data_IF_010769080051
#
_entry.id   IF_010769080051
#
_cell.length_a   1.000
_cell.length_b   1.000
_cell.length_c   1.000
_cell.angle_alpha   90.00
_cell.angle_beta   90.00
_cell.angle_gamma   90.00
#
_symmetry.space_group_name_H-M   'P 1'
#
loop_
_entity.id
_entity.type
_entity.pdbx_description
1 polymer ?
#
# COMPACT_ATOMS: atom_id res chain seq x y z
N UNK A 1 -5.78 -17.97 -38.30
CA UNK A 1 -5.45 -17.55 -39.28
C UNK A 1 -5.40 -15.53 -39.15
N UNK A 2 -4.31 -15.18 -38.93
CA UNK A 2 -3.98 -13.78 -39.65
C UNK A 2 -3.98 -12.46 -39.37
N UNK A 3 -3.57 -12.04 -38.96
CA UNK A 3 -3.13 -10.90 -38.78
C UNK A 3 -4.44 -9.77 -38.50
N UNK A 4 -3.89 -9.15 -37.31
CA UNK A 4 -3.84 -7.32 -36.79
C UNK A 4 -3.87 -7.12 -35.11
N UNK A 5 -2.88 -7.49 -34.61
CA UNK A 5 -2.02 -6.77 -33.53
C UNK A 5 -1.15 -6.59 -33.85
N UNK A 6 -0.34 -5.39 -34.25
CA UNK A 6 0.91 -4.53 -34.07
C UNK A 6 1.14 -3.06 -34.61
N UNK A 7 1.04 -2.55 -33.34
CA UNK A 7 1.63 -1.08 -33.27
C UNK A 7 1.93 -1.20 -32.10
N UNK A 8 3.65 -0.51 -32.03
CA UNK A 8 4.33 0.49 -31.56
C UNK A 8 4.81 -0.52 -30.45
N UNK A 9 6.24 -0.98 -31.23
CA UNK A 9 7.15 -1.31 -30.45
C UNK A 9 8.52 -0.67 -31.51
N UNK A 10 9.23 0.09 -32.01
CA UNK A 10 10.70 0.24 -32.36
C UNK A 10 11.44 1.23 -32.21
N UNK A 11 11.08 1.92 -30.66
CA UNK A 11 11.62 3.58 -30.34
C UNK A 11 12.75 3.03 -29.28
N UNK A 12 13.90 3.36 -29.06
CA UNK A 12 14.81 2.54 -27.92
C UNK A 12 15.63 1.26 -29.00
N UNK A 13 16.45 1.99 -29.48
CA UNK A 13 17.93 1.82 -29.03
C UNK A 13 18.50 2.70 -30.43
N UNK A 14 18.96 4.21 -30.17
CA UNK A 14 20.76 4.42 -30.32
C UNK A 14 20.47 5.93 -29.72
N UNK A 15 21.00 5.51 -28.19
CA UNK A 15 22.37 6.91 -27.81
C UNK A 15 23.26 6.15 -27.93
N UNK A 16 24.54 7.07 -28.21
CA UNK A 16 25.84 6.70 -27.75
C UNK A 16 26.33 6.83 -29.41
N UNK A 17 27.09 8.09 -29.77
CA UNK A 17 28.19 9.06 -28.82
C UNK A 17 28.75 10.00 -29.93
N UNK A 18 28.95 10.98 -29.03
CA UNK A 18 29.96 12.00 -29.16
C UNK A 18 30.12 12.30 -30.71
N UNK A 19 29.57 13.97 -30.73
CA UNK A 19 30.79 14.98 -30.49
C UNK A 19 32.06 14.94 -30.64
N UNK A 20 32.50 16.15 -32.28
CA UNK A 20 33.80 16.93 -32.56
C UNK A 20 33.31 17.65 -33.41
N UNK A 21 34.04 18.83 -33.26
CA UNK A 21 33.94 20.14 -33.80
C UNK A 21 34.69 20.07 -35.48
N UNK A 22 34.41 20.74 -36.42
CA UNK A 22 35.12 21.75 -37.70
C UNK A 22 36.29 21.24 -38.40
N UNK A 23 36.47 22.17 -39.51
CA UNK A 23 36.55 22.61 -40.22
C UNK A 23 36.84 22.42 -41.85
N UNK A 24 36.51 23.40 -42.71
CA UNK A 24 36.82 23.53 -44.13
C UNK A 24 37.07 22.37 -45.42
N UNK A 25 37.03 22.53 -46.40
CA UNK A 25 36.86 23.70 -47.42
C UNK A 25 36.61 23.45 -48.46
N UNK A 26 36.57 24.54 -49.76
CA UNK A 26 36.35 24.28 -50.95
C UNK A 26 35.35 24.55 -51.89
N UNK A 27 35.24 25.98 -52.15
CA UNK A 27 35.12 26.82 -53.11
C UNK A 27 35.63 26.02 -54.36
N UNK A 28 35.02 26.68 -55.78
CA UNK A 28 34.04 27.55 -56.29
C UNK A 28 33.78 27.09 -57.76
N UNK A 29 32.41 27.08 -58.43
CA UNK A 29 32.61 28.32 -59.56
C UNK A 29 32.33 27.95 -60.86
N UNK A 30 31.52 28.89 -61.15
CA UNK A 30 31.18 29.39 -62.74
C UNK A 30 30.26 28.93 -63.61
N UNK A 31 29.20 29.04 -64.29
CA UNK A 31 28.82 30.32 -65.15
C UNK A 31 28.09 30.12 -65.98
N UNK A 32 27.02 31.06 -66.00
CA UNK A 32 26.33 31.43 -67.34
C UNK A 32 25.10 29.99 -67.61
N UNK A 33 24.14 30.91 -68.50
CA UNK A 33 23.20 31.84 -69.07
C UNK A 33 23.15 31.64 -70.09
N UNK A 34 21.72 31.19 -70.74
CA UNK A 34 21.17 31.46 -71.40
C UNK A 34 21.15 30.89 -73.38
N UNK A 35 20.63 31.02 -73.97
CA UNK A 35 19.46 31.53 -74.57
C UNK A 35 18.65 31.14 -75.91
N UNK A 36 17.54 31.30 -75.89
CA UNK A 36 16.78 31.53 -77.54
C UNK A 36 16.57 29.87 -77.94
N UNK A 37 15.40 30.08 -78.95
CA UNK A 37 14.10 30.47 -79.10
C UNK A 37 13.62 29.32 -80.21
N UNK A 38 12.46 30.24 -80.62
CA UNK A 38 11.53 29.71 -81.23
C UNK A 38 11.31 28.37 -82.16
N UNK A 39 10.31 27.54 -82.24
CA UNK A 39 9.12 27.61 -83.21
C UNK A 39 9.73 27.55 -84.73
N UNK A 40 9.23 26.15 -85.25
CA UNK A 40 8.46 25.87 -86.50
C UNK A 40 7.93 24.01 -86.50
N UNK A 41 6.93 23.40 -88.00
CA UNK A 41 5.88 23.42 -86.86
C UNK A 41 5.16 21.74 -86.87
N UNK A 42 4.60 21.34 -86.23
CA UNK A 42 3.22 20.60 -86.88
C UNK A 42 3.47 18.97 -87.10
N UNK A 43 2.93 18.16 -86.57
CA UNK A 43 2.26 17.09 -86.84
C UNK A 43 1.36 16.00 -85.71
N UNK A 44 0.25 16.79 -84.90
CA UNK A 44 -0.53 16.23 -83.78
C UNK A 44 -1.87 16.94 -83.87
N UNK A 45 -2.56 16.08 -85.13
CA UNK A 45 -4.05 16.26 -84.82
C UNK A 45 -4.97 15.15 -84.11
N UNK A 46 -4.04 14.22 -83.75
CA UNK A 46 -5.37 12.83 -82.97
C UNK A 46 -4.72 12.89 -81.51
N UNK A 47 -3.56 13.79 -80.57
CA UNK A 47 -3.66 13.68 -79.11
C UNK A 47 -4.46 14.69 -78.51
N UNK A 48 -4.49 15.91 -79.50
CA UNK A 48 -5.52 16.71 -77.85
C UNK A 48 -6.89 16.31 -79.16
N UNK A 49 -7.42 15.35 -79.42
CA UNK A 49 -9.12 14.99 -79.43
C UNK A 49 -9.08 13.88 -78.58
N UNK A 50 -7.74 13.11 -78.59
CA UNK A 50 -8.09 11.99 -77.31
C UNK A 50 -7.72 12.21 -75.76
N UNK A 51 -6.84 13.82 -75.50
CA UNK A 51 -7.03 14.37 -74.33
C UNK A 51 -8.21 14.93 -74.06
N UNK A 52 -9.06 15.31 -75.24
CA UNK A 52 -10.20 16.05 -74.61
C UNK A 52 -11.37 15.52 -74.34
N UNK A 53 -11.25 13.87 -75.10
CA UNK A 53 -12.14 12.94 -74.93
C UNK A 53 -12.17 11.95 -73.12
N UNK A 54 -10.65 12.18 -72.94
CA UNK A 54 -10.12 11.33 -71.72
C UNK A 54 -10.99 13.04 -70.32
N UNK A 55 -11.24 14.06 -70.52
CA UNK A 55 -11.13 14.72 -69.82
C UNK A 55 -12.74 14.96 -69.88
N UNK A 56 -13.56 15.27 -70.78
CA UNK A 56 -15.03 14.49 -70.71
C UNK A 56 -15.38 13.29 -70.33
N UNK A 57 -14.81 12.28 -70.13
CA UNK A 57 -14.88 11.22 -69.12
C UNK A 57 -14.77 11.89 -67.66
N UNK A 58 -14.11 12.15 -67.31
CA UNK A 58 -13.51 12.49 -66.20
C UNK A 58 -14.51 13.59 -65.32
N UNK A 59 -15.23 14.44 -66.07
CA UNK A 59 -16.18 15.70 -65.50
C UNK A 59 -17.68 14.84 -65.29
N UNK A 60 -17.89 13.58 -66.40
CA UNK A 60 -19.10 13.04 -66.19
C UNK A 60 -18.73 12.13 -65.02
N UNK A 61 -17.68 11.19 -64.69
CA UNK A 61 -17.50 10.36 -63.61
C UNK A 61 -17.41 11.19 -62.66
N UNK A 62 -17.14 12.34 -62.39
CA UNK A 62 -16.74 12.68 -60.91
C UNK A 62 -17.69 12.58 -60.21
N UNK A 63 -17.85 12.00 -59.09
CA UNK A 63 -18.18 11.64 -57.86
C UNK A 63 -18.91 12.56 -57.98
N UNK A 64 -20.85 12.65 -57.95
CA UNK A 64 -21.16 13.44 -56.70
C UNK A 64 -20.76 13.81 -55.92
N UNK A 65 -20.34 15.16 -55.29
CA UNK A 65 -19.77 16.08 -54.05
C UNK A 65 -20.79 15.09 -52.98
N UNK A 66 -20.67 14.52 -52.02
CA UNK A 66 -21.44 13.49 -50.91
C UNK A 66 -22.53 14.89 -50.62
N UNK A 67 -23.56 14.68 -50.89
CA UNK A 67 -24.09 15.80 -50.24
C UNK A 67 -24.14 15.56 -48.73
N UNK A 68 -23.35 16.59 -48.52
CA UNK A 68 -23.55 16.82 -47.21
C UNK A 68 -24.95 16.85 -46.31
N UNK A 69 -25.76 15.74 -46.23
CA UNK A 69 -26.69 15.35 -45.75
C UNK A 69 -26.25 16.19 -44.02
N UNK A 70 -26.34 17.31 -43.62
CA UNK A 70 -26.42 17.87 -42.74
C UNK A 70 -26.64 16.79 -41.55
N UNK A 71 -25.51 15.68 -40.99
CA UNK A 71 -26.24 15.28 -40.15
C UNK A 71 -26.94 16.25 -39.29
N UNK A 72 -28.23 16.00 -38.23
CA UNK A 72 -28.23 16.79 -37.64
C UNK A 72 -27.43 17.27 -36.55
N UNK A 73 -27.33 18.66 -36.60
CA UNK A 73 -26.35 19.27 -35.42
C UNK A 73 -26.55 17.98 -33.89
N UNK A 74 -25.47 17.65 -33.77
CA UNK A 74 -25.46 16.45 -32.79
C UNK A 74 -26.33 16.73 -31.38
N UNK A 75 -27.36 16.29 -31.55
CA UNK A 75 -28.61 16.72 -30.68
C UNK A 75 -27.59 16.89 -29.64
N UNK A 76 -27.50 17.87 -28.45
CA UNK A 76 -27.06 18.03 -27.18
C UNK A 76 -28.50 17.38 -25.92
N UNK A 77 -28.59 15.68 -26.64
CA UNK A 77 -29.48 15.42 -25.36
C UNK A 77 -29.07 16.22 -23.96
N UNK A 78 -29.55 17.03 -23.58
CA UNK A 78 -28.83 17.64 -22.05
C UNK A 78 -29.63 16.21 -21.62
N UNK A 79 -28.95 15.52 -21.68
CA UNK A 79 -29.00 14.12 -20.19
C UNK A 79 -29.27 14.67 -19.04
N UNK A 80 -30.84 14.94 -18.41
CA UNK A 80 -31.08 15.32 -17.99
C UNK A 80 -30.79 14.17 -16.11
N UNK A 81 -29.16 13.92 -16.23
CA UNK A 81 -29.08 13.20 -14.93
C UNK A 81 -30.03 13.25 -14.02
N UNK A 82 -30.64 11.92 -13.84
CA UNK A 82 -31.49 11.90 -12.08
C UNK A 82 -30.49 12.72 -11.20
N UNK A 83 -31.28 13.64 -10.42
CA UNK A 83 -30.60 13.47 -8.98
C UNK A 83 -30.34 12.28 -8.32
N UNK A 84 -28.94 12.79 -8.37
CA UNK A 84 -28.09 11.06 -7.25
C UNK A 84 -28.69 10.42 -6.56
N UNK A 85 -29.15 9.18 -6.68
CA UNK A 85 -29.82 8.41 -5.03
C UNK A 85 -29.34 8.84 -3.96
N UNK A 86 -29.99 8.45 -2.90
CA UNK A 86 -29.18 8.83 -1.66
C UNK A 86 -27.61 8.04 -1.54
N UNK A 87 -27.96 6.60 -2.30
CA UNK A 87 -26.84 6.27 -1.58
C UNK A 87 -25.49 5.63 -2.64
N UNK A 88 -25.54 6.87 -4.17
CA UNK A 88 -25.01 7.21 -4.91
C UNK A 88 -24.27 8.20 -3.79
N UNK A 89 -24.69 9.37 -3.52
CA UNK A 89 -24.40 10.58 -2.80
C UNK A 89 -23.62 10.26 -1.89
N UNK A 90 -24.09 9.18 -0.45
CA UNK A 90 -23.75 8.30 0.45
C UNK A 90 -22.02 7.51 -0.17
N UNK A 91 -22.19 7.12 -1.26
CA UNK A 91 -20.62 6.73 -1.62
C UNK A 91 -19.83 7.78 -2.58
N UNK A 92 -20.45 8.37 -3.36
CA UNK A 92 -19.56 9.57 -3.62
C UNK A 92 -18.65 10.52 -2.45
N UNK A 93 -19.53 10.78 -1.16
CA UNK A 93 -18.67 11.35 0.30
C UNK A 93 -18.29 10.50 0.38
N UNK A 94 -18.41 9.16 0.69
CA UNK A 94 -17.36 8.24 1.27
C UNK A 94 -15.88 8.42 0.38
N UNK A 95 -15.78 8.17 -0.95
CA UNK A 95 -14.80 8.30 -1.76
C UNK A 95 -14.32 9.09 -1.59
N UNK A 96 -14.63 10.48 -1.09
CA UNK A 96 -14.45 12.01 -1.29
C UNK A 96 -13.79 12.40 0.30
N UNK A 97 -14.21 11.85 1.02
CA UNK A 97 -13.80 11.58 2.67
C UNK A 97 -12.26 11.07 2.26
N UNK A 98 -12.41 9.91 1.90
CA UNK A 98 -11.08 8.91 2.28
C UNK A 98 -10.48 9.42 1.19
N UNK A 99 -10.23 9.89 -0.26
CA UNK A 99 -9.07 10.55 -0.73
C UNK A 99 -8.90 11.96 0.08
N UNK A 100 -9.57 12.73 -0.15
CA UNK A 100 -9.20 13.78 1.31
C UNK A 100 -8.14 13.70 2.11
N UNK A 101 -8.45 12.56 2.91
CA UNK A 101 -7.88 11.86 3.80
C UNK A 101 -6.56 11.42 3.59
N UNK A 102 -6.10 10.76 2.30
CA UNK A 102 -5.23 9.80 1.78
C UNK A 102 -5.32 8.80 1.97
N UNK A 103 -6.56 8.34 2.46
CA UNK A 103 -6.91 6.99 3.43
C UNK A 103 -7.34 6.01 1.42
N UNK A 104 -6.90 4.74 1.76
CA UNK A 104 -7.69 4.08 0.25
C UNK A 104 -9.00 3.83 0.53
N UNK A 105 -9.73 4.08 -0.66
CA UNK A 105 -11.26 4.04 -0.78
C UNK A 105 -11.98 2.73 -0.40
N UNK A 106 -11.49 1.43 -0.68
CA UNK A 106 -11.16 0.18 -0.36
C UNK A 106 -10.86 -0.30 1.28
N UNK A 107 -10.06 0.29 1.78
CA UNK A 107 -9.87 -0.11 3.11
C UNK A 107 -10.96 1.01 4.12
N UNK A 108 -11.38 2.06 3.65
CA UNK A 108 -12.69 2.66 4.22
C UNK A 108 -13.79 2.35 3.86
N UNK A 109 -14.30 1.71 2.71
CA UNK A 109 -15.11 1.18 2.71
C UNK A 109 -15.58 -0.31 3.04
N UNK A 110 -14.33 -1.24 3.28
CA UNK A 110 -14.55 -1.92 4.40
C UNK A 110 -14.29 -1.92 6.05
N UNK A 111 -13.60 -0.96 6.63
CA UNK A 111 -13.92 -0.40 7.65
C UNK A 111 -15.18 -0.45 7.92
N UNK A 112 -15.83 0.90 7.43
CA UNK A 112 -17.86 1.48 7.57
C UNK A 112 -18.40 0.23 7.28
N UNK A 113 -18.13 -0.80 6.62
CA UNK A 113 -18.93 -2.02 6.24
C UNK A 113 -18.60 -3.15 7.92
N UNK A 114 -17.55 -3.30 8.27
CA UNK A 114 -17.00 -3.64 9.33
C UNK A 114 -18.18 -3.09 10.70
N UNK A 115 -17.88 -1.57 10.67
CA UNK A 115 -18.41 -0.48 11.81
C UNK A 115 -20.21 -1.44 12.29
N UNK A 116 -20.95 -0.87 10.76
CA UNK A 116 -22.52 -0.49 10.97
C UNK A 116 -23.08 -1.48 9.42
N UNK A 117 -22.18 -2.05 8.74
CA UNK A 117 -22.59 -2.28 7.24
C UNK A 117 -23.58 -1.43 6.51
N UNK A 118 -22.90 -0.07 6.70
CA UNK A 118 -23.32 1.55 6.03
C UNK A 118 -24.76 1.96 6.37
N UNK A 119 -24.93 1.14 7.65
CA UNK A 119 -25.92 1.87 9.01
C UNK A 119 -25.88 3.33 9.13
N UNK A 120 -27.06 4.08 8.96
CA UNK A 120 -26.19 5.14 9.39
C UNK A 120 -26.98 5.70 11.03
N UNK A 121 -28.04 4.66 11.11
CA UNK A 121 -28.65 5.16 12.13
C UNK A 121 -28.30 4.19 13.74
N UNK A 122 -27.12 3.29 12.90
CA UNK A 122 -26.90 2.08 14.21
C UNK A 122 -26.34 2.43 15.62
N UNK A 123 -26.64 2.05 16.85
CA UNK A 123 -26.16 2.15 18.06
C UNK A 123 -25.53 0.55 18.43
N UNK A 124 -24.32 0.70 18.62
CA UNK A 124 -23.78 -0.55 19.36
C UNK A 124 -24.25 -0.69 20.85
N UNK A 125 -24.19 -1.80 21.54
CA UNK A 125 -24.47 -2.08 23.05
C UNK A 125 -23.22 -1.45 23.93
N UNK A 126 -22.44 -0.70 23.53
CA UNK A 126 -21.35 -0.41 23.97
C UNK A 126 -21.48 1.22 24.05
N UNK A 127 -22.48 2.04 22.92
CA UNK A 127 -22.92 3.43 22.51
C UNK A 127 -22.21 3.83 21.75
N UNK A 128 -21.89 2.89 20.92
CA UNK A 128 -21.22 3.66 19.52
C UNK A 128 -22.24 3.81 18.31
N UNK A 129 -21.83 5.20 17.59
CA UNK A 129 -22.61 5.52 17.25
C UNK A 129 -22.55 5.78 15.70
N UNK A 130 -23.89 5.69 14.87
CA UNK A 130 -23.83 5.82 13.56
C UNK A 130 -23.00 4.87 12.56
N UNK A 131 -22.92 5.35 11.20
CA UNK A 131 -22.26 4.69 10.11
C UNK A 131 -20.68 4.38 10.30
N UNK A 132 -19.85 5.12 11.61
CA UNK A 132 -18.46 5.10 11.26
C UNK A 132 -18.62 4.81 12.78
N UNK A 133 -19.16 4.56 13.90
CA UNK A 133 -19.73 3.84 15.20
C UNK A 133 -18.09 4.38 16.22
N UNK A 134 -18.69 5.97 16.14
CA UNK A 134 -18.43 7.23 17.12
C UNK A 134 -18.28 6.55 17.88
N UNK A 135 -17.48 6.23 19.33
CA UNK A 135 -17.67 6.63 20.82
C UNK A 135 -18.37 8.03 21.15
N UNK A 136 -19.51 8.02 21.84
CA UNK A 136 -19.59 9.57 22.20
C UNK A 136 -18.15 10.43 22.66
N UNK A 137 -17.46 10.07 23.51
CA UNK A 137 -16.14 10.63 23.17
C UNK A 137 -15.59 11.10 22.32
N UNK A 138 -15.05 9.96 22.08
CA UNK A 138 -14.38 10.10 20.11
C UNK A 138 -15.16 11.20 19.19
N UNK A 139 -16.21 11.15 19.34
CA UNK A 139 -17.06 12.22 18.56
C UNK A 139 -17.03 13.90 18.90
N UNK A 140 -16.92 14.19 20.20
CA UNK A 140 -16.28 15.31 20.98
C UNK A 140 -15.26 15.46 20.65
N UNK A 141 -14.42 15.07 20.61
CA UNK A 141 -12.85 15.26 20.46
C UNK A 141 -12.42 15.74 19.57
N UNK A 142 -13.33 15.06 18.08
CA UNK A 142 -13.10 15.16 16.37
C UNK A 142 -14.13 16.37 16.28
N UNK A 143 -14.97 16.92 17.24
CA UNK A 143 -15.60 18.04 16.83
C UNK A 143 -16.98 17.58 15.92
N UNK A 144 -17.45 16.49 16.24
CA UNK A 144 -18.40 15.81 15.28
C UNK A 144 -19.74 16.17 15.98
N UNK A 145 -20.75 16.87 15.69
CA UNK A 145 -21.91 17.54 16.53
C UNK A 145 -22.80 15.86 16.44
N UNK A 146 -23.03 15.37 15.16
CA UNK A 146 -24.13 14.25 14.76
C UNK A 146 -23.22 12.88 14.35
N UNK A 147 -23.20 12.18 14.98
CA UNK A 147 -22.73 10.88 14.26
C UNK A 147 -23.53 10.11 13.79
N UNK A 148 -24.73 10.40 13.64
CA UNK A 148 -25.69 9.76 12.85
C UNK A 148 -25.73 10.01 11.76
N UNK A 149 -25.68 11.14 11.29
CA UNK A 149 -25.57 12.24 10.42
C UNK A 149 -24.26 11.66 9.26
N UNK A 150 -24.50 10.83 8.20
CA UNK A 150 -23.16 10.02 7.95
C UNK A 150 -22.49 10.99 6.93
N UNK A 151 -23.22 12.32 6.26
CA UNK A 151 -22.24 13.07 5.50
C UNK A 151 -21.41 13.82 6.33
N UNK A 152 -21.51 14.22 7.65
CA UNK A 152 -20.44 14.97 8.54
C UNK A 152 -19.47 13.54 8.77
N UNK A 153 -20.14 12.32 9.53
CA UNK A 153 -19.78 10.94 10.24
C UNK A 153 -18.68 10.69 9.17
N UNK A 154 -18.68 10.60 7.79
CA UNK A 154 -17.93 10.56 6.70
C UNK A 154 -16.44 11.10 6.72
N UNK A 155 -16.44 11.77 6.57
CA UNK A 155 -14.92 12.76 6.71
C UNK A 155 -14.27 13.07 7.92
N UNK A 156 -15.12 12.93 9.41
CA UNK A 156 -14.63 12.94 10.73
C UNK A 156 -13.77 11.64 10.72
N UNK A 157 -14.41 10.71 10.00
CA UNK A 157 -13.65 9.02 10.56
C UNK A 157 -12.78 9.34 9.73
N UNK A 158 -12.32 9.39 8.25
CA UNK A 158 -11.36 9.36 7.18
C UNK A 158 -10.30 10.25 8.14
N UNK A 159 -10.85 11.34 8.58
CA UNK A 159 -9.61 12.27 9.02
C UNK A 159 -9.08 11.40 10.67
N UNK A 160 -10.03 10.66 11.41
CA UNK A 160 -9.76 10.42 12.23
C UNK A 160 -8.59 9.12 12.02
N UNK A 161 -9.10 8.31 10.79
CA UNK A 161 -7.95 7.26 10.52
C UNK A 161 -6.58 8.10 10.30
N UNK A 162 -6.76 8.69 9.02
CA UNK A 162 -5.53 9.61 8.79
C UNK A 162 -4.67 9.98 10.18
N UNK A 163 -5.38 10.76 11.00
CA UNK A 163 -4.57 10.67 12.17
C UNK A 163 -3.87 9.84 12.95
N UNK A 164 -4.51 8.67 13.18
CA UNK A 164 -4.29 7.13 13.77
C UNK A 164 -2.97 6.64 12.88
N UNK A 165 -3.14 6.82 11.53
CA UNK A 165 -2.20 6.20 10.97
C UNK A 165 -0.95 6.99 10.61
N UNK A 166 -1.43 8.38 10.79
CA UNK A 166 0.28 9.28 11.26
C UNK A 166 0.50 9.10 12.50
N UNK A 167 0.07 9.29 13.60
CA UNK A 167 0.32 8.58 14.76
C UNK A 167 1.35 6.95 14.89
N UNK A 168 0.71 5.92 14.36
CA UNK A 168 1.54 4.59 14.07
C UNK A 168 2.19 4.56 12.93
N UNK A 169 2.02 5.14 12.14
CA UNK A 169 3.29 4.85 10.76
C UNK A 169 2.56 3.92 9.69
N UNK A 170 1.18 3.27 9.75
CA UNK A 170 0.33 2.34 8.91
C UNK A 170 -0.66 2.28 8.93
N UNK A 171 -1.40 1.16 8.23
CA UNK A 171 -2.86 1.04 8.12
C UNK A 171 -3.56 0.33 8.82
N UNK A 172 -2.49 -0.55 9.06
CA UNK A 172 -3.58 -2.03 9.87
C UNK A 172 -3.45 -1.51 11.52
N UNK A 173 -1.99 -0.41 12.11
CA UNK A 173 -2.44 -0.18 13.54
C UNK A 173 -3.19 1.11 13.59
N UNK A 174 -3.83 1.88 12.48
CA UNK A 174 -4.44 2.52 12.27
C UNK A 174 -5.99 1.91 12.75
N UNK A 175 -6.17 0.84 12.14
CA UNK A 175 -7.33 0.15 12.22
C UNK A 175 -7.71 -0.35 13.64
N UNK A 176 -6.14 -0.69 14.03
CA UNK A 176 -6.13 -1.51 15.35
C UNK A 176 -6.63 -0.50 16.71
N UNK A 177 -6.15 1.03 16.25
CA UNK A 177 -6.11 2.37 17.22
C UNK A 177 -7.69 2.31 17.07
N UNK A 178 -8.06 2.17 15.80
CA UNK A 178 -9.67 3.01 15.83
C UNK A 178 -10.81 1.75 16.19
N UNK A 179 -10.43 0.92 16.37
CA UNK A 179 -11.52 -0.03 17.00
C UNK A 179 -11.35 -0.41 18.79
N UNK A 180 -10.11 -0.19 19.11
CA UNK A 180 -9.56 -0.38 20.16
C UNK A 180 -8.99 0.69 21.47
N UNK A 181 -8.84 2.08 20.22
CA UNK A 181 -8.39 2.95 21.39
C UNK A 181 -6.85 3.36 21.56
N UNK A 182 -6.04 4.19 20.91
CA UNK A 182 -4.74 4.12 20.65
C UNK A 182 -3.78 4.17 21.85
N UNK A 183 -4.21 4.39 22.85
CA UNK A 183 -3.93 4.05 24.47
C UNK A 183 -3.99 2.36 24.85
N UNK A 184 -4.49 1.71 24.18
CA UNK A 184 -4.72 0.18 24.18
C UNK A 184 -3.47 -0.37 23.16
N UNK A 185 -3.60 0.28 22.05
CA UNK A 185 -2.63 -0.02 21.22
C UNK A 185 -1.25 0.00 21.71
N UNK A 186 -0.74 1.12 22.01
CA UNK A 186 0.52 1.54 22.78
C UNK A 186 1.21 1.18 23.88
N UNK A 187 -0.44 0.21 25.00
CA UNK A 187 -0.05 -0.80 25.84
C UNK A 187 0.06 -2.15 25.20
N UNK A 188 -0.25 -2.32 23.81
CA UNK A 188 -0.14 -3.96 23.45
C UNK A 188 1.49 -3.72 22.80
N UNK A 189 2.12 -2.53 22.08
CA UNK A 189 3.11 -2.77 21.44
C UNK A 189 4.08 -2.07 22.39
N UNK A 190 4.44 -2.12 23.85
CA UNK A 190 4.74 -1.99 25.14
C UNK A 190 4.85 -2.93 25.85
N UNK A 191 4.04 -4.21 25.23
CA UNK A 191 4.14 -5.31 25.53
C UNK A 191 3.74 -5.60 27.09
N UNK A 192 2.51 -4.62 27.20
CA UNK A 192 2.20 -4.17 29.12
C UNK A 192 0.64 -4.82 29.05
N UNK A 193 -0.31 -5.02 27.92
CA UNK A 193 -1.09 -6.26 27.57
C UNK A 193 -1.48 -6.55 26.23
N UNK A 194 -2.23 -7.87 26.40
CA UNK A 194 -2.81 -8.44 25.14
C UNK A 194 -3.60 -7.74 24.49
N UNK A 195 -3.19 -7.81 22.63
CA UNK A 195 -4.13 -7.02 21.93
C UNK A 195 -5.52 -7.87 21.99
N UNK A 196 -6.67 -7.49 22.56
CA UNK A 196 -7.99 -8.08 22.61
C UNK A 196 -8.55 -8.91 20.95
N UNK A 197 -9.09 -10.27 21.33
CA UNK A 197 -9.08 -11.23 19.81
C UNK A 197 -10.20 -10.39 18.91
N UNK A 198 -11.43 -9.46 19.19
CA UNK A 198 -11.88 -9.12 18.56
C UNK A 198 -10.99 -7.64 17.92
N UNK A 199 -10.35 -7.10 18.20
CA UNK A 199 -9.47 -6.61 17.58
C UNK A 199 -8.97 -6.84 16.51
N UNK A 200 -8.14 -7.91 17.00
CA UNK A 200 -7.13 -8.95 16.16
C UNK A 200 -8.44 -9.46 14.72
N UNK A 201 -8.95 -9.83 15.38
CA UNK A 201 -9.99 -9.70 13.90
C UNK A 201 -10.96 -8.80 13.44
N UNK A 202 -10.84 -7.95 13.67
CA UNK A 202 -10.87 -6.34 13.38
C UNK A 202 -9.84 -6.19 12.38
N UNK A 203 -8.95 -6.27 12.49
CA UNK A 203 -7.41 -5.43 11.54
C UNK A 203 -7.57 -6.64 10.66
N UNK A 204 -7.93 -7.96 11.11
CA UNK A 204 -7.75 -9.10 9.56
C UNK A 204 -9.06 -8.87 8.93
N UNK A 205 -10.22 -8.56 9.42
CA UNK A 205 -11.40 -8.54 8.09
C UNK A 205 -11.05 -7.19 7.14
N UNK A 206 -10.72 -6.13 7.85
CA UNK A 206 -10.39 -5.12 7.04
C UNK A 206 -9.09 -5.17 6.04
N UNK A 207 -8.02 -5.66 6.53
CA UNK A 207 -6.62 -6.06 5.61
C UNK A 207 -7.11 -7.14 5.45
N UNK A 208 -6.87 -8.04 5.79
CA UNK A 208 -6.56 -9.49 5.04
C UNK A 208 -5.55 -10.14 6.05
N UNK A 209 -4.63 -9.33 6.66
CA UNK A 209 -3.32 -9.17 7.83
C UNK A 209 -3.70 -9.07 9.17
N UNK A 210 -2.51 -10.52 9.31
CA UNK A 210 -2.60 -9.94 11.18
C UNK A 210 -2.01 -8.99 11.58
N UNK A 211 -3.22 -8.57 13.01
CA UNK A 211 -2.98 -7.37 13.16
C UNK A 211 -0.86 -7.46 13.69
N UNK A 212 -0.40 -8.51 14.48
CA UNK A 212 0.75 -8.65 14.52
C UNK A 212 1.77 -8.33 13.34
N UNK A 213 1.47 -8.30 12.41
CA UNK A 213 2.28 -8.56 10.67
C UNK A 213 2.79 -7.11 10.72
N UNK A 214 1.74 -5.97 11.01
CA UNK A 214 1.52 -4.31 10.83
C UNK A 214 2.74 -4.05 11.97
N UNK A 215 3.21 -4.54 12.90
CA UNK A 215 4.26 -4.69 13.83
C UNK A 215 6.05 -4.35 13.79
N UNK A 216 6.15 -5.31 12.77
CA UNK A 216 7.55 -5.72 11.85
C UNK A 216 7.96 -4.68 10.93
N UNK A 217 9.00 -4.97 10.66
CA UNK A 217 9.56 -3.66 9.54
C UNK A 217 9.42 -4.79 8.32
N UNK A 218 8.16 -4.84 7.44
CA UNK A 218 8.30 -4.76 6.04
C UNK A 218 8.21 -4.20 5.00
N UNK A 219 9.02 -4.17 3.93
CA UNK A 219 8.89 -3.77 2.78
C UNK A 219 7.30 -3.28 2.31
N UNK A 220 6.33 -4.21 2.43
CA UNK A 220 4.97 -3.78 2.37
C UNK A 220 4.26 -5.04 2.75
N UNK A 221 2.59 -4.67 3.07
CA UNK A 221 1.99 -6.05 3.28
C UNK A 221 0.83 -5.78 2.04
N UNK A 222 0.14 -7.08 1.51
CA UNK A 222 -1.01 -7.18 0.96
C UNK A 222 -2.36 -6.33 1.45
N UNK A 223 -2.98 -6.06 1.15
CA UNK A 223 -3.94 -5.53 2.02
C UNK A 223 -5.05 -5.85 0.57
N UNK A 224 -6.60 -6.13 1.04
CA UNK A 224 -7.86 -6.74 0.54
C UNK A 224 -8.11 -5.20 0.42
N UNK A 225 -8.42 -5.28 -1.35
CA UNK A 225 -9.76 -4.35 -1.83
C UNK A 225 -10.80 -4.58 -2.67
N UNK A 226 -11.15 -5.78 -2.14
CA UNK A 226 -12.33 -6.16 -2.87
C UNK A 226 -12.88 -5.67 -1.74
N UNK A 227 -14.80 -4.83 -2.11
CA UNK A 227 -16.01 -4.68 -1.87
C UNK A 227 -17.04 -6.48 -1.30
N UNK A 228 -17.09 -6.28 0.10
CA UNK A 228 -18.42 -7.16 0.61
C UNK A 228 -19.47 -7.02 -0.58
N UNK A 229 -19.70 -8.37 -0.78
CA UNK A 229 -20.79 -8.42 -2.13
C UNK A 229 -21.92 -7.25 -1.74
N UNK A 230 -22.67 -7.48 -0.60
CA UNK A 230 -23.74 -6.81 -0.39
C UNK A 230 -23.69 -4.64 0.00
N UNK A 231 -22.06 -4.55 -0.20
CA UNK A 231 -22.06 -3.35 0.33
C UNK A 231 -22.82 -2.36 -1.10
N UNK A 232 -23.56 -0.98 -0.94
CA UNK A 232 -24.31 -0.87 -1.89
C UNK A 232 -23.19 0.47 -2.62
N UNK A 233 -21.69 0.57 -2.51
CA UNK A 233 -20.90 1.25 -3.11
C UNK A 233 -20.01 0.36 -4.17
N UNK A 234 -20.63 -0.33 -4.94
CA UNK A 234 -19.64 -0.90 -6.06
C UNK A 234 -19.74 -0.27 -7.10
N UNK A 235 -18.51 -0.35 -7.57
CA UNK A 235 -17.44 0.67 -8.72
C UNK A 235 -17.06 1.67 -8.08
N UNK A 236 -16.89 1.99 -6.84
CA UNK A 236 -16.41 3.15 -6.79
C UNK A 236 -14.90 3.49 -6.41
N UNK A 237 -14.03 4.23 -6.45
CA UNK A 237 -12.72 3.97 -6.50
C UNK A 237 -11.96 2.88 -6.37
N UNK A 238 -12.06 2.19 -7.61
CA UNK A 238 -11.56 1.18 -8.44
C UNK A 238 -11.96 -0.11 -7.37
N UNK A 239 -12.90 0.31 -6.41
CA UNK A 239 -13.53 -0.86 -5.77
C UNK A 239 -14.87 -2.06 -6.66
N UNK A 240 -13.61 -3.46 -6.59
CA UNK A 240 -14.24 -4.60 -8.00
C UNK A 240 -14.90 -5.30 -6.45
N UNK A 241 -16.00 -6.36 -6.88
CA UNK A 241 -15.91 -7.25 -5.90
C UNK A 241 -15.21 -8.59 -6.50
N UNK A 242 -13.99 -8.42 -7.50
CA UNK A 242 -12.71 -9.70 -7.02
C UNK A 242 -12.51 -9.57 -6.25
N UNK A 243 -11.46 -11.06 -6.39
CA UNK A 243 -10.75 -10.55 -5.28
C UNK A 243 -9.25 -10.28 -5.54
N UNK A 244 -9.38 -8.52 -5.22
CA UNK A 244 -7.94 -8.19 -5.75
C UNK A 244 -6.84 -7.34 -4.33
N UNK A 245 -5.83 -7.15 -4.27
CA UNK A 245 -5.10 -6.93 -3.49
C UNK A 245 -4.16 -6.02 -4.07
N UNK A 246 -3.86 -5.23 -3.18
CA UNK A 246 -3.42 -3.83 -2.94
C UNK A 246 -1.67 -3.98 -1.99
N UNK A 247 -0.58 -3.62 -2.20
CA UNK A 247 0.50 -3.17 -1.60
C UNK A 247 0.72 -1.81 -1.17
N UNK A 248 0.86 -2.18 -0.07
CA UNK A 248 0.67 -1.07 0.95
C UNK A 248 2.03 -1.02 2.00
N UNK A 249 2.92 0.07 2.36
CA UNK A 249 3.83 0.01 3.31
C UNK A 249 3.56 -0.10 4.44
N UNK A 250 4.87 -0.75 5.31
CA UNK A 250 4.80 -1.15 6.67
C UNK A 250 6.09 -0.09 7.52
N UNK A 251 5.49 1.31 7.49
CA UNK A 251 5.89 2.04 8.18
C UNK A 251 5.53 2.05 9.66
N UNK A 252 6.92 2.26 10.62
CA UNK A 252 6.50 2.54 12.07
C UNK A 252 7.11 4.00 12.32
N UNK A 253 6.45 5.09 12.88
CA UNK A 253 6.63 6.15 13.44
C UNK A 253 7.80 5.89 14.81
N UNK A 254 9.10 6.76 14.49
CA UNK A 254 9.67 7.00 15.82
C UNK A 254 9.68 6.44 16.67
N UNK A 255 7.82 7.43 17.16
CA UNK A 255 7.77 6.72 18.60
C UNK A 255 7.64 5.77 18.90
N UNK A 256 6.37 4.70 17.55
CA UNK A 256 5.94 3.69 17.86
C UNK A 256 7.88 2.10 17.94
N UNK A 257 8.34 2.81 17.06
CA UNK A 257 10.15 1.85 16.97
C UNK A 257 10.29 2.27 18.44
N UNK A 258 10.18 3.00 19.03
CA UNK A 258 11.20 3.38 20.46
C UNK A 258 9.85 2.76 21.64
N UNK A 259 8.94 2.55 21.54
CA UNK A 259 8.34 1.75 22.53
C UNK A 259 8.30 0.37 22.48
N UNK A 260 8.98 -0.02 20.78
CA UNK A 260 8.57 -1.90 20.27
C UNK A 260 10.22 -2.35 21.19
N UNK A 261 11.10 -1.16 20.65
CA UNK A 261 12.59 -1.55 21.03
C UNK A 261 12.98 -1.49 22.76
N UNK A 262 12.03 -0.50 23.45
CA UNK A 262 12.05 -0.67 24.92
C UNK A 262 11.00 -2.00 25.74
N UNK A 263 10.07 -2.06 25.20
CA UNK A 263 9.69 -3.42 25.87
C UNK A 263 10.55 -4.58 25.27
N UNK A 264 11.36 -4.70 23.88
CA UNK A 264 12.08 -6.10 23.88
C UNK A 264 13.49 -5.80 24.86
N UNK A 265 14.16 -4.46 25.13
CA UNK A 265 15.20 -4.48 26.24
C UNK A 265 14.75 -5.31 27.46
N UNK A 266 13.50 -4.72 27.67
CA UNK A 266 12.75 -4.87 29.19
C UNK A 266 12.42 -6.33 29.11
N UNK A 267 12.08 -7.25 28.19
CA UNK A 267 11.72 -8.26 28.54
C UNK A 267 13.19 -9.03 28.63
N UNK A 268 14.05 -8.59 27.47
CA UNK A 268 15.28 -9.71 27.44
C UNK A 268 16.40 -9.11 28.65
N UNK A 269 16.33 -8.02 29.92
CA UNK A 269 16.96 -8.09 30.96
C UNK A 269 15.68 -8.79 32.37
N UNK A 270 14.59 -8.62 32.19
CA UNK A 270 13.63 -9.86 32.81
C UNK A 270 13.66 -11.37 32.31
N UNK A 271 14.52 -11.67 31.38
CA UNK A 271 14.60 -13.00 30.93
C UNK A 271 16.21 -13.31 31.73
N UNK A 272 17.27 -12.33 31.24
CA UNK A 272 18.51 -12.35 31.73
C UNK A 272 18.65 -12.82 33.28
N UNK A 273 17.44 -11.73 33.91
CA UNK A 273 17.45 -12.30 35.74
C UNK A 273 16.76 -13.07 35.88
N UNK A 274 16.01 -13.82 35.56
CA UNK A 274 15.37 -15.24 35.17
C UNK A 274 16.23 -16.54 35.26
N UNK A 275 16.70 -16.04 34.33
CA UNK A 275 18.22 -17.08 33.84
C UNK A 275 19.33 -17.12 35.34
N UNK A 276 19.76 -15.81 35.15
CA UNK A 276 20.54 -15.57 36.89
C UNK A 276 20.09 -16.64 38.02
N UNK A 277 18.75 -16.06 38.18
CA UNK A 277 18.22 -16.77 39.54
C UNK A 277 18.10 -18.53 39.18
N UNK A 278 17.83 -18.93 37.85
CA UNK A 278 17.08 -20.38 38.12
C UNK A 278 18.82 -21.01 38.19
N UNK A 279 20.02 -20.39 37.57
CA UNK A 279 21.84 -20.82 37.64
C UNK A 279 21.72 -20.67 39.16
N UNK A 280 21.38 -19.81 40.46
CA UNK A 280 21.96 -19.33 41.33
C UNK A 280 20.88 -20.91 42.51
N UNK A 281 20.47 -20.96 41.88
CA UNK A 281 19.30 -22.00 42.51
C UNK A 281 19.54 -23.39 42.20
N UNK A 282 20.11 -23.46 40.88
CA UNK A 282 20.83 -25.09 40.65
C UNK A 282 21.64 -25.09 41.53
N UNK A 283 22.90 -23.61 41.47
CA UNK A 283 24.04 -24.15 42.23
C UNK A 283 23.78 -24.01 43.78
N UNK A 284 22.99 -23.66 44.43
CA UNK A 284 22.70 -23.99 45.65
C UNK A 284 21.57 -25.44 46.28
N UNK A 285 21.09 -26.03 45.41
CA UNK A 285 20.74 -27.49 45.21
C UNK A 285 21.82 -28.54 45.20
N UNK A 286 22.94 -28.23 44.55
CA UNK A 286 23.49 -28.96 43.87
C UNK A 286 25.26 -28.59 45.30
N UNK A 287 24.97 -27.42 45.73
CA UNK A 287 26.42 -27.33 46.88
C UNK A 287 25.96 -28.07 47.71
N UNK A 288 24.98 -28.68 48.93
CA UNK A 288 25.42 -29.78 49.68
C UNK A 288 26.00 -30.86 49.25
N UNK A 289 26.56 -31.42 48.25
CA UNK A 289 26.45 -32.51 47.66
C UNK A 289 27.99 -32.65 47.53
N UNK A 290 28.33 -31.27 47.10
CA UNK A 290 30.22 -30.99 46.50
C UNK A 290 30.47 -30.38 47.90
N UNK A 291 30.11 -29.93 48.93
CA UNK A 291 30.57 -30.10 50.55
C UNK A 291 30.75 -31.09 51.12
N UNK A 292 30.28 -31.86 51.51
CA UNK A 292 30.31 -33.79 51.91
C UNK A 292 31.21 -34.33 50.72
N UNK A 293 31.59 -34.34 49.80
CA UNK A 293 32.40 -34.76 49.03
C UNK A 293 33.80 -34.44 48.85
N UNK A 294 33.98 -32.76 48.98
CA UNK A 294 35.13 -32.11 49.72
C UNK A 294 36.07 -32.61 51.13
N UNK A 295 34.90 -32.57 52.11
CA UNK A 295 35.11 -33.33 53.49
C UNK A 295 35.25 -34.17 53.52
N UNK A 296 34.85 -35.34 52.36
CA UNK A 296 35.34 -37.09 52.25
C UNK A 296 36.81 -36.81 51.83
N UNK A 297 36.39 -36.19 50.89
CA UNK A 297 38.76 -36.24 49.93
C UNK A 297 39.56 -35.98 51.15
N UNK A 298 39.10 -34.47 51.30
CA UNK A 298 39.97 -33.89 52.57
C UNK A 298 40.26 -35.33 54.00
N UNK A 299 39.00 -35.61 54.29
CA UNK A 299 39.07 -36.60 55.59
C UNK A 299 40.23 -37.99 55.08
N UNK A 300 40.06 -38.32 53.73
CA UNK A 300 40.71 -39.16 53.40
C UNK A 300 42.26 -39.19 52.95
N UNK A 301 42.41 -37.90 52.48
CA UNK A 301 44.09 -37.61 52.28
C UNK A 301 44.64 -37.06 53.97
N UNK A 302 44.21 -36.91 54.63
CA UNK A 302 44.70 -36.76 55.73
C UNK A 302 44.85 -37.82 57.16
N UNK A 303 43.77 -39.12 56.38
CA UNK A 303 43.95 -40.58 56.94
C UNK A 303 45.00 -41.75 56.52
N UNK A 304 46.24 -40.83 55.40
CA UNK A 304 46.90 -41.13 54.52
C UNK A 304 48.40 -40.84 55.13
N UNK A 305 48.57 -39.59 55.27
CA UNK A 305 49.55 -38.42 55.80
C UNK A 305 49.54 -39.18 57.04
N UNK A 306 49.21 -39.77 58.03
CA UNK A 306 48.71 -39.86 59.63
C UNK A 306 49.51 -41.66 59.54
N UNK A 307 49.32 -42.33 58.52
CA UNK A 307 49.61 -43.92 58.42
C UNK A 307 51.37 -43.92 57.76
N UNK A 308 51.58 -43.05 56.70
CA UNK A 308 52.51 -42.70 56.16
C UNK A 308 54.02 -42.46 57.12
N UNK A 309 53.56 -41.53 58.44
CA UNK A 309 53.92 -40.99 59.18
C UNK A 309 54.28 -41.69 60.35
N UNK A 310 53.46 -42.50 60.45
CA UNK A 310 53.49 -44.19 61.87
C UNK A 310 54.71 -44.78 61.21
N UNK A 311 54.82 -44.96 59.75
CA UNK A 311 55.72 -46.22 59.41
C UNK A 311 57.06 -45.57 58.88
N UNK A 312 56.94 -44.27 58.81
CA UNK A 312 58.29 -43.86 59.13
C UNK A 312 59.19 -43.86 60.27
N UNK A 313 58.38 -43.92 61.34
CA UNK A 313 59.02 -43.78 62.79
C UNK A 313 59.12 -45.11 63.31
N UNK A 314 58.38 -46.45 62.70
CA UNK A 314 58.30 -47.45 62.96
C UNK A 314 60.10 -48.57 62.25
N UNK A 315 60.56 -47.70 61.36
CA UNK A 315 61.51 -47.87 60.46
C UNK A 315 62.96 -47.20 60.97
N UNK A 316 63.05 -46.42 62.22
CA UNK A 316 64.09 -45.97 62.30
C UNK A 316 64.53 -47.03 64.18
N UNK A 317 64.50 -47.51 64.53
CA UNK A 317 64.79 -49.05 65.66
C UNK A 317 65.54 -50.00 64.63
#
# INVERSE_FOLDING_TARGET
MRLLIAACAAFLILMCDIGSLSPSSQTPSFDQVALKTDRAPSLVPLVELFLASVEAIELANAPASPVETMEPAPTVEIVFQAPASPTEKFCHALREAAEASGIPVPFFARLLWQESRFRSKEVSPAGAQGVAQFMPETAAEVGLDDPFDAMKALPASARLLRKLRDDFGNLGLAAAAYNAGPGRIQKWLARESELPRETRDYVRIITGTRAEDWTEHSEGLAIRIDLPREAPCEGIGSLSKSKDVAWVPVNLTPSVVTIIRKAEQLAARLSANHARKRLASLLRKNGPAHGKARSMIAARAAGKGAKARAIRLASRE
#
